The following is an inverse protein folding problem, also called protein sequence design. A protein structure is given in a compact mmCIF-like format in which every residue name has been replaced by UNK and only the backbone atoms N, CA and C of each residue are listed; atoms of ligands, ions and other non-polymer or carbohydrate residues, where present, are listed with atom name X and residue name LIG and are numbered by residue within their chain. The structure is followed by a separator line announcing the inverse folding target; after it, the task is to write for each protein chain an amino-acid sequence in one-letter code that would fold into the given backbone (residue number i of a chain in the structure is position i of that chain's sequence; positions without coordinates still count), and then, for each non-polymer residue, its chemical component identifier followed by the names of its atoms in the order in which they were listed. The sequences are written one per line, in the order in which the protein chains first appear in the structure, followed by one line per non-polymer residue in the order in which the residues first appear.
data_IF_817402546625
#
_entry.id   IF_817402546625
#
_cell.length_a   1.000
_cell.length_b   1.000
_cell.length_c   1.000
_cell.angle_alpha   90.00
_cell.angle_beta   90.00
_cell.angle_gamma   90.00
#
_symmetry.space_group_name_H-M   'P 1'
#
loop_
_entity.id
_entity.type
_entity.pdbx_description
1 polymer ?
#
# COMPACT_ATOMS: atom_id res chain seq x y z
N UNK A 1 -9.65 15.82 -44.82
CA UNK A 1 -11.18 16.23 -44.57
C UNK A 1 -11.51 14.82 -45.84
N UNK A 2 -12.42 13.93 -44.99
CA UNK A 2 -12.77 13.09 -46.20
C UNK A 2 -14.40 13.46 -46.71
N UNK A 3 -14.43 13.34 -47.88
CA UNK A 3 -15.31 14.02 -48.34
C UNK A 3 -16.77 13.63 -47.92
N UNK A 4 -17.60 14.39 -47.67
CA UNK A 4 -18.84 14.34 -47.10
C UNK A 4 -19.82 13.79 -48.14
N UNK A 5 -20.26 12.53 -47.96
CA UNK A 5 -21.85 11.37 -48.77
C UNK A 5 -22.65 12.74 -49.77
N UNK A 6 -22.66 12.89 -50.50
CA UNK A 6 -23.96 13.73 -51.72
C UNK A 6 -25.16 12.80 -51.62
N UNK A 7 -25.60 11.66 -50.97
CA UNK A 7 -26.47 11.26 -50.64
C UNK A 7 -27.22 12.38 -49.46
N UNK A 8 -28.41 12.56 -49.47
CA UNK A 8 -29.05 13.49 -48.39
C UNK A 8 -29.51 12.03 -47.25
N UNK A 9 -29.94 10.62 -47.46
CA UNK A 9 -30.22 9.99 -46.76
C UNK A 9 -28.87 9.69 -45.59
N UNK A 10 -27.97 9.49 -46.02
CA UNK A 10 -26.67 9.52 -45.41
C UNK A 10 -26.08 10.39 -44.45
N UNK A 11 -26.02 11.65 -45.30
CA UNK A 11 -26.12 13.15 -44.50
C UNK A 11 -27.39 13.20 -43.23
N UNK A 12 -28.55 12.89 -43.40
CA UNK A 12 -29.67 12.88 -41.97
C UNK A 12 -28.98 12.21 -41.26
N UNK A 13 -28.14 10.54 -41.48
CA UNK A 13 -28.28 9.43 -40.47
C UNK A 13 -27.55 10.06 -39.92
N UNK A 14 -26.17 10.85 -40.60
CA UNK A 14 -25.02 11.24 -40.05
C UNK A 14 -24.96 12.49 -38.76
N UNK A 15 -26.19 13.16 -39.16
CA UNK A 15 -26.47 14.72 -38.46
C UNK A 15 -27.37 13.66 -37.09
N UNK A 16 -28.04 12.89 -37.14
CA UNK A 16 -29.11 11.69 -36.20
C UNK A 16 -27.94 11.41 -35.38
N UNK A 17 -26.22 10.76 -36.19
CA UNK A 17 -25.52 9.92 -35.01
C UNK A 17 -24.83 10.78 -33.96
N UNK A 18 -24.12 12.03 -34.93
CA UNK A 18 -23.68 13.10 -34.68
C UNK A 18 -24.61 13.97 -33.34
N UNK A 19 -25.88 14.32 -33.02
CA UNK A 19 -27.08 14.33 -32.26
C UNK A 19 -27.08 13.61 -30.86
N UNK A 20 -26.79 12.06 -31.49
CA UNK A 20 -27.15 10.99 -30.00
C UNK A 20 -25.16 11.12 -29.92
N UNK A 21 -24.58 11.41 -30.13
CA UNK A 21 -23.24 11.23 -29.38
C UNK A 21 -22.60 13.03 -29.00
N UNK A 22 -23.39 13.50 -29.22
CA UNK A 22 -23.41 15.06 -28.68
C UNK A 22 -24.13 14.90 -27.24
N UNK A 23 -25.42 14.54 -27.31
CA UNK A 23 -26.37 14.56 -25.60
C UNK A 23 -25.65 13.40 -24.99
N UNK A 24 -24.96 12.48 -25.59
CA UNK A 24 -23.92 11.51 -24.78
C UNK A 24 -23.11 11.81 -23.96
N UNK A 25 -22.17 12.95 -24.40
CA UNK A 25 -21.13 13.87 -24.14
C UNK A 25 -21.60 14.80 -23.40
N UNK A 26 -22.78 15.55 -23.37
CA UNK A 26 -23.54 16.46 -22.45
C UNK A 26 -23.84 15.73 -21.59
N UNK A 27 -24.52 14.47 -21.17
CA UNK A 27 -24.93 13.34 -20.02
C UNK A 27 -23.47 13.36 -19.80
N UNK A 28 -22.54 12.80 -19.94
CA UNK A 28 -21.14 12.40 -19.06
C UNK A 28 -20.63 13.88 -18.88
N UNK A 29 -20.63 15.15 -19.14
CA UNK A 29 -20.22 16.36 -18.88
C UNK A 29 -20.77 16.52 -17.34
N UNK A 30 -22.37 16.21 -17.59
CA UNK A 30 -22.77 16.66 -16.31
C UNK A 30 -22.99 15.92 -15.07
N UNK A 31 -22.06 14.64 -15.48
CA UNK A 31 -21.72 13.43 -14.24
C UNK A 31 -20.82 14.21 -14.16
N UNK A 32 -19.88 14.35 -14.83
CA UNK A 32 -18.35 15.11 -14.17
C UNK A 32 -18.68 16.14 -13.38
N UNK A 33 -19.51 17.14 -14.38
CA UNK A 33 -19.41 18.62 -13.16
C UNK A 33 -19.76 18.30 -12.03
N UNK A 34 -20.98 17.31 -11.74
CA UNK A 34 -21.33 16.83 -10.02
C UNK A 34 -20.51 16.18 -9.58
N UNK A 35 -19.39 15.14 -10.06
CA UNK A 35 -18.36 14.30 -9.52
C UNK A 35 -17.40 15.41 -8.93
N UNK A 36 -16.58 16.39 -9.95
CA UNK A 36 -16.11 17.68 -9.54
C UNK A 36 -16.51 18.52 -8.64
N UNK A 37 -17.53 18.83 -8.34
CA UNK A 37 -18.62 19.63 -7.29
C UNK A 37 -18.76 18.79 -5.75
N UNK A 38 -18.65 17.37 -5.92
CA UNK A 38 -19.16 16.44 -5.04
C UNK A 38 -17.34 16.59 -4.05
N UNK A 39 -16.69 16.27 -5.05
CA UNK A 39 -14.64 16.73 -4.72
C UNK A 39 -14.35 17.82 -4.37
N UNK A 40 -14.63 19.08 -5.02
CA UNK A 40 -14.73 20.11 -3.90
C UNK A 40 -14.87 20.69 -2.82
N UNK A 41 -16.68 19.96 -2.35
CA UNK A 41 -17.01 20.55 -1.01
C UNK A 41 -16.13 19.47 -0.26
N UNK A 42 -15.62 17.93 -0.54
CA UNK A 42 -15.22 17.51 0.24
C UNK A 42 -13.79 17.55 0.36
N UNK A 43 -12.88 18.54 -0.04
CA UNK A 43 -11.81 19.42 -0.20
C UNK A 43 -11.42 20.32 0.73
N UNK A 44 -13.05 20.92 0.57
CA UNK A 44 -12.87 22.44 1.36
C UNK A 44 -13.33 21.88 3.11
N UNK A 45 -14.18 20.56 3.34
CA UNK A 45 -14.34 19.81 4.11
C UNK A 45 -12.99 19.18 5.50
N UNK A 46 -11.60 18.42 4.44
CA UNK A 46 -11.12 18.09 4.98
C UNK A 46 -10.16 19.47 4.99
N UNK A 47 -10.12 20.51 4.25
CA UNK A 47 -8.96 21.17 4.60
C UNK A 47 -9.48 22.29 5.99
N UNK A 48 -10.68 22.40 6.50
CA UNK A 48 -11.43 23.11 7.47
C UNK A 48 -11.07 22.04 9.17
N UNK A 49 -11.13 20.50 8.58
CA UNK A 49 -10.61 19.27 9.78
C UNK A 49 -9.15 19.86 9.55
N UNK A 50 -8.19 20.15 8.88
CA UNK A 50 -6.87 19.70 8.94
C UNK A 50 -6.91 21.29 9.72
N UNK A 51 -7.18 22.27 9.92
CA UNK A 51 -7.08 23.56 10.53
C UNK A 51 -7.61 23.27 12.04
N UNK A 52 -8.62 23.05 12.36
CA UNK A 52 -9.92 22.41 13.48
C UNK A 52 -8.19 21.60 14.54
N UNK A 53 -7.76 20.58 13.81
CA UNK A 53 -7.19 19.68 14.68
C UNK A 53 -6.03 20.42 14.53
N UNK A 54 -4.93 21.54 13.97
CA UNK A 54 -3.95 22.01 14.63
C UNK A 54 -4.26 22.74 15.45
N UNK A 55 -5.45 23.41 15.65
CA UNK A 55 -5.74 24.45 16.41
C UNK A 55 -5.67 23.67 18.23
N UNK A 56 -6.65 22.20 17.73
CA UNK A 56 -6.75 21.29 18.93
C UNK A 56 -5.43 21.41 19.87
N UNK A 57 -4.56 21.14 18.69
CA UNK A 57 -3.07 19.88 19.08
C UNK A 57 -2.38 21.63 19.76
N UNK A 58 -2.08 22.43 19.09
CA UNK A 58 -1.92 23.68 19.90
C UNK A 58 -2.31 24.02 21.28
N UNK A 59 -3.88 23.79 21.63
CA UNK A 59 -4.30 23.88 23.11
C UNK A 59 -4.22 22.84 23.61
N UNK A 60 -3.95 21.40 23.62
CA UNK A 60 -4.09 20.72 24.10
C UNK A 60 -2.45 20.74 24.65
N UNK A 61 -0.93 20.71 23.77
CA UNK A 61 0.52 21.16 24.07
C UNK A 61 0.62 22.32 24.57
N UNK A 62 -0.53 23.05 24.91
CA UNK A 62 -0.23 24.44 25.88
C UNK A 62 -1.08 24.32 27.14
N UNK A 63 -1.41 23.34 27.22
CA UNK A 63 -2.17 22.84 28.31
C UNK A 63 -1.07 22.03 29.35
N UNK A 64 -0.38 20.96 28.33
CA UNK A 64 -0.04 20.22 28.95
C UNK A 64 1.39 21.03 30.04
N UNK A 65 1.68 22.25 29.38
CA UNK A 65 2.48 22.92 30.72
C UNK A 65 2.30 23.19 32.10
N UNK A 66 1.07 23.46 32.30
CA UNK A 66 0.94 23.17 33.40
C UNK A 66 0.34 22.37 34.35
N UNK A 67 -0.08 21.22 34.03
CA UNK A 67 0.23 19.68 34.96
C UNK A 67 0.24 18.43 34.01
N UNK A 68 1.40 18.21 34.34
CA UNK A 68 1.54 16.60 33.05
C UNK A 68 0.62 15.51 33.61
N UNK A 69 -0.63 15.50 32.48
CA UNK A 69 -1.00 13.77 32.21
C UNK A 69 -1.00 13.32 31.41
N UNK A 70 -0.89 12.12 31.62
CA UNK A 70 -0.38 10.88 30.54
C UNK A 70 -1.58 10.99 29.17
N UNK A 71 -2.83 11.08 30.00
CA UNK A 71 -4.00 11.24 29.21
C UNK A 71 -4.14 12.18 27.62
N UNK A 72 -3.50 13.15 28.17
CA UNK A 72 -3.16 14.33 27.21
C UNK A 72 -2.08 14.37 26.27
N UNK A 73 -1.11 13.40 26.59
CA UNK A 73 0.00 12.97 26.15
C UNK A 73 -0.53 11.96 25.01
N UNK A 74 -1.50 11.04 25.30
CA UNK A 74 -2.14 9.95 24.21
C UNK A 74 -3.26 10.73 23.52
N UNK A 75 -3.60 11.95 23.74
CA UNK A 75 -4.62 12.42 22.95
C UNK A 75 -4.15 13.35 22.05
N UNK A 76 -2.90 14.13 22.46
CA UNK A 76 -2.30 14.62 21.48
C UNK A 76 -1.77 13.64 20.58
N UNK A 77 -1.15 12.91 20.70
CA UNK A 77 -0.36 11.51 19.50
C UNK A 77 -1.64 10.68 18.62
N UNK A 78 -2.63 10.69 19.41
CA UNK A 78 -3.94 10.63 17.97
C UNK A 78 -4.36 11.66 17.29
N UNK A 79 -4.39 12.61 17.38
CA UNK A 79 -4.83 13.88 16.54
C UNK A 79 -3.61 14.04 15.79
N UNK A 80 -2.37 13.67 16.15
CA UNK A 80 -1.10 13.93 15.22
C UNK A 80 -1.25 13.02 14.11
N UNK A 81 -1.10 11.78 14.26
CA UNK A 81 -1.53 10.22 13.58
C UNK A 81 -3.06 10.50 12.20
N UNK A 82 -4.16 11.14 13.26
CA UNK A 82 -5.27 11.84 11.90
C UNK A 82 -4.89 12.63 11.32
N UNK A 83 -4.27 13.98 11.64
CA UNK A 83 -3.40 14.86 10.39
C UNK A 83 -2.57 14.38 9.89
N UNK A 84 -1.96 13.67 10.00
CA UNK A 84 -0.66 12.84 9.38
C UNK A 84 -1.67 12.12 8.04
N UNK A 85 -2.62 11.46 8.85
CA UNK A 85 -3.32 10.98 7.39
C UNK A 85 -3.76 11.46 6.00
N UNK A 86 -4.50 13.05 6.84
CA UNK A 86 -5.37 13.51 5.99
C UNK A 86 -4.06 14.26 4.80
N UNK A 87 -3.14 14.77 5.69
CA UNK A 87 -1.88 15.20 5.01
C UNK A 87 -1.47 14.44 4.02
N UNK A 88 -1.17 13.12 4.26
CA UNK A 88 -0.43 11.90 3.33
C UNK A 88 -1.36 11.74 2.36
N UNK A 89 -2.82 11.82 2.57
CA UNK A 89 -4.03 12.08 1.59
C UNK A 89 -3.53 13.14 0.69
N UNK A 90 -3.69 13.98 0.97
CA UNK A 90 -3.21 15.36 0.21
C UNK A 90 -1.89 15.02 -1.11
N UNK A 91 -0.94 14.53 -0.47
CA UNK A 91 0.12 14.11 -0.54
C UNK A 91 0.00 13.18 -2.22
N UNK A 92 -0.84 12.44 -1.83
CA UNK A 92 -1.18 11.17 -2.68
C UNK A 92 -1.91 11.35 -3.55
N UNK A 93 -2.78 12.48 -3.47
CA UNK A 93 -3.61 13.07 -4.82
C UNK A 93 -2.92 13.52 -6.08
N UNK A 94 -3.77 13.18 -7.20
CA UNK A 94 -2.75 12.90 -8.79
C UNK A 94 -2.81 14.49 -8.77
N UNK A 95 -1.44 15.11 -9.14
CA UNK A 95 -1.10 16.72 -9.62
C UNK A 95 -1.51 16.72 -10.62
N UNK A 96 -3.19 17.30 -10.56
CA UNK A 96 -3.68 17.86 -12.19
C UNK A 96 -2.81 18.77 -12.25
N UNK A 97 -1.56 18.57 -13.21
CA UNK A 97 -0.61 19.49 -13.98
C UNK A 97 -1.84 20.59 -15.30
N UNK A 98 -2.04 21.11 -15.06
CA UNK A 98 -3.29 22.09 -16.29
C UNK A 98 -2.49 22.80 -16.78
N UNK A 99 -2.64 21.98 -18.47
CA UNK A 99 -2.22 22.43 -19.36
C UNK A 99 -2.13 23.88 -20.29
N UNK A 100 -2.78 24.37 -19.29
CA UNK A 100 -2.94 25.53 -19.69
C UNK A 100 -1.82 26.79 -18.71
N UNK A 101 -0.88 27.74 -19.02
CA UNK A 101 -0.35 28.46 -17.99
C UNK A 101 -1.18 28.65 -17.04
N UNK A 102 -1.28 29.00 -15.80
CA UNK A 102 -1.92 29.35 -14.64
C UNK A 102 -1.03 30.25 -14.38
N UNK A 103 -1.68 31.75 -14.57
CA UNK A 103 -0.72 32.97 -14.20
C UNK A 103 -0.33 32.25 -12.37
N UNK A 104 0.91 33.01 -12.53
CA UNK A 104 2.24 32.89 -11.94
C UNK A 104 1.43 33.13 -10.49
N UNK A 105 1.00 32.13 -9.83
CA UNK A 105 0.85 32.93 -7.99
C UNK A 105 1.85 32.96 -7.78
N UNK A 106 2.27 34.46 -7.02
CA UNK A 106 3.45 34.43 -6.42
C UNK A 106 3.58 33.23 -5.41
N UNK A 107 3.90 32.30 -5.48
CA UNK A 107 4.61 31.31 -4.31
C UNK A 107 5.78 32.20 -3.24
N UNK A 108 5.65 32.42 -2.00
CA UNK A 108 6.66 33.07 -1.40
C UNK A 108 7.65 32.26 -1.79
N UNK A 109 8.89 33.25 -2.08
CA UNK A 109 10.03 32.33 -2.24
C UNK A 109 10.69 31.78 -1.08
N UNK A 110 10.97 30.23 -1.55
CA UNK A 110 11.80 29.16 -0.54
C UNK A 110 12.48 29.60 0.08
N UNK A 111 12.54 28.83 1.49
CA UNK A 111 13.77 29.34 2.49
C UNK A 111 14.82 28.66 1.84
N UNK A 112 16.13 28.79 1.82
CA UNK A 112 17.44 28.66 1.44
C UNK A 112 17.85 27.44 2.11
N UNK A 113 18.21 26.21 1.94
CA UNK A 113 18.44 25.39 2.46
C UNK A 113 19.83 25.76 3.52
N UNK A 114 19.95 25.13 4.82
CA UNK A 114 20.82 25.76 5.97
C UNK A 114 22.57 25.89 5.24
N UNK A 115 22.67 26.92 5.73
CA UNK A 115 24.38 27.39 4.85
C UNK A 115 25.42 26.25 5.64
N UNK A 116 25.07 25.84 6.98
CA UNK A 116 26.17 24.72 7.32
C UNK A 116 25.87 23.29 6.44
N UNK A 117 25.31 22.83 5.68
CA UNK A 117 25.37 21.75 5.30
C UNK A 117 26.52 21.49 4.63
N UNK A 118 26.72 20.44 3.84
CA UNK A 118 27.81 19.77 3.13
C UNK A 118 26.96 20.44 1.66
N UNK A 119 27.73 20.47 0.91
CA UNK A 119 27.16 20.71 -0.84
C UNK A 119 27.87 19.76 -1.83
N UNK A 120 27.37 19.06 -2.37
CA UNK A 120 27.57 18.22 -3.21
C UNK A 120 27.24 18.48 -4.52
N UNK A 121 27.97 19.34 -5.29
CA UNK A 121 27.99 19.98 -6.85
C UNK A 121 28.04 18.74 -7.70
N UNK A 122 26.72 18.92 -8.48
CA UNK A 122 26.59 18.06 -9.29
C UNK A 122 26.21 18.39 -11.09
N UNK A 123 27.39 18.74 -11.71
CA UNK A 123 27.26 19.74 -13.00
C UNK A 123 26.80 18.64 -14.34
N UNK A 124 25.44 19.23 -15.21
CA UNK A 124 25.02 18.25 -16.18
C UNK A 124 25.45 18.91 -17.26
N UNK A 125 26.17 18.50 -18.13
CA UNK A 125 26.66 19.34 -19.11
C UNK A 125 25.58 18.57 -20.70
N UNK A 126 25.01 19.16 -21.40
CA UNK A 126 24.37 18.78 -22.83
C UNK A 126 25.52 18.24 -23.63
N UNK A 127 25.02 17.18 -24.75
CA UNK A 127 26.37 16.30 -25.07
C UNK A 127 26.74 16.98 -26.31
N UNK A 128 25.89 18.66 -26.64
CA UNK A 128 26.56 19.45 -27.17
C UNK A 128 27.16 20.33 -26.92
N UNK A 129 27.86 20.36 -25.68
CA UNK A 129 28.41 21.15 -24.61
C UNK A 129 29.76 21.89 -25.49
N UNK A 130 30.58 21.08 -26.49
CA UNK A 130 31.56 21.55 -27.19
C UNK A 130 31.78 21.84 -28.77
N UNK A 131 30.05 21.52 -29.26
CA UNK A 131 30.05 21.65 -31.06
C UNK A 131 28.74 21.89 -30.99
N UNK A 132 28.01 22.67 -31.85
CA UNK A 132 26.56 23.05 -32.51
C UNK A 132 26.22 21.95 -32.69
N UNK A 133 24.61 20.97 -32.43
CA UNK A 133 24.65 20.18 -32.89
C UNK A 133 23.49 20.45 -34.08
N UNK A 134 23.52 21.66 -34.68
CA UNK A 134 22.85 21.83 -36.11
C UNK A 134 24.18 22.64 -36.96
N UNK A 135 24.74 23.28 -36.14
CA UNK A 135 25.67 23.80 -37.56
C UNK A 135 27.52 23.48 -37.21
N UNK A 136 27.58 22.68 -36.56
CA UNK A 136 29.31 22.49 -35.96
C UNK A 136 29.82 23.40 -35.07
N UNK A 137 28.95 24.74 -35.29
CA UNK A 137 30.35 25.97 -34.15
C UNK A 137 30.19 25.73 -33.13
N UNK A 138 31.58 26.82 -32.50
CA UNK A 138 31.93 26.73 -31.65
C UNK A 138 30.32 26.96 -30.17
N UNK A 139 30.28 26.65 -29.03
CA UNK A 139 29.45 26.96 -28.40
C UNK A 139 30.19 27.77 -26.84
N UNK A 140 29.29 29.19 -26.85
CA UNK A 140 30.04 29.76 -25.37
C UNK A 140 29.17 29.52 -24.49
N UNK A 141 29.68 29.58 -22.85
CA UNK A 141 28.62 29.59 -21.97
C UNK A 141 27.67 31.24 -22.08
N UNK A 142 26.63 30.83 -21.31
CA UNK A 142 25.68 31.70 -21.68
C UNK A 142 25.36 31.98 -20.36
N UNK A 143 25.16 31.04 -19.29
CA UNK A 143 24.66 31.30 -17.71
C UNK A 143 24.65 29.44 -17.20
N UNK A 144 24.12 29.45 -16.09
CA UNK A 144 23.71 27.76 -15.48
C UNK A 144 22.26 28.06 -14.70
N UNK A 145 21.49 26.89 -14.91
CA UNK A 145 20.30 26.42 -13.64
C UNK A 145 20.77 26.00 -12.84
N UNK A 146 20.72 26.32 -11.84
CA UNK A 146 21.23 25.81 -10.51
C UNK A 146 19.87 25.82 -9.81
N UNK A 147 19.70 23.87 -9.07
CA UNK A 147 18.96 23.71 -8.20
C UNK A 147 19.36 22.76 -6.76
N UNK A 148 18.77 23.53 -5.99
CA UNK A 148 19.10 22.08 -4.77
C UNK A 148 18.17 21.28 -4.44
N UNK A 149 18.53 20.36 -3.61
CA UNK A 149 17.77 19.21 -2.95
C UNK A 149 18.51 18.67 -1.81
N UNK A 150 17.58 18.74 -0.51
CA UNK A 150 17.99 17.95 0.45
C UNK A 150 18.22 16.74 0.14
N UNK A 151 19.46 15.92 0.74
CA UNK A 151 19.45 14.73 1.19
C UNK A 151 19.92 14.07 1.74
N UNK A 152 19.72 12.84 2.19
CA UNK A 152 20.16 12.16 3.27
C UNK A 152 20.82 10.96 3.04
N UNK A 153 22.26 11.19 4.06
CA UNK A 153 22.94 10.06 3.90
C UNK A 153 22.69 8.94 5.79
N UNK A 154 23.41 8.26 5.79
CA UNK A 154 23.42 7.42 7.17
C UNK A 154 23.37 8.41 8.02
N UNK A 155 22.77 8.92 9.12
CA UNK A 155 23.51 10.21 9.99
C UNK A 155 23.96 11.53 9.86
N UNK A 156 23.98 12.06 8.38
CA UNK A 156 24.13 12.93 8.75
C UNK A 156 22.95 13.73 6.91
N UNK A 157 22.14 15.05 7.07
CA UNK A 157 21.98 16.25 6.09
C UNK A 157 23.31 16.30 5.16
N UNK A 158 22.83 16.51 3.37
CA UNK A 158 23.55 17.49 2.88
C UNK A 158 22.66 17.93 1.45
N UNK A 159 23.08 18.93 1.00
CA UNK A 159 22.70 19.67 -0.14
C UNK A 159 22.94 19.09 -1.59
N UNK A 160 22.45 18.02 -2.36
CA UNK A 160 22.65 18.04 -3.87
C UNK A 160 22.43 19.42 -4.15
N UNK A 161 23.78 19.75 -4.80
CA UNK A 161 22.90 21.26 -6.00
C UNK A 161 23.57 20.81 -7.16
N UNK A 162 22.71 20.58 -8.32
CA UNK A 162 22.47 20.43 -9.46
C UNK A 162 23.06 21.77 -10.57
N UNK A 163 24.14 21.62 -11.01
CA UNK A 163 23.96 23.06 -11.91
C UNK A 163 23.74 22.19 -13.67
N UNK A 164 23.14 23.01 -14.20
CA UNK A 164 23.07 22.72 -14.89
C UNK A 164 23.27 24.18 -16.46
N UNK A 165 24.90 24.49 -16.67
CA UNK A 165 25.00 25.23 -17.57
C UNK A 165 24.56 24.99 -19.07
N UNK A 166 23.74 26.67 -19.53
CA UNK A 166 24.09 27.03 -20.82
C UNK A 166 24.72 27.13 -21.89
N UNK A 167 24.69 26.44 -22.86
CA UNK A 167 25.85 27.06 -24.18
C UNK A 167 25.28 27.74 -25.05
N UNK A 168 25.15 28.84 -25.83
CA UNK A 168 24.84 29.24 -27.02
C UNK A 168 25.85 29.10 -28.23
N UNK A 169 25.48 28.80 -29.28
CA UNK A 169 26.32 28.93 -30.72
C UNK A 169 26.62 29.99 -30.98
N UNK A 170 27.71 30.10 -31.11
CA UNK A 170 28.12 31.77 -31.97
C UNK A 170 27.84 32.28 -33.40
N UNK A 171 27.40 31.26 -33.81
CA UNK A 171 26.99 30.69 -35.89
C UNK A 171 25.90 31.37 -35.39
N UNK A 172 24.52 30.44 -34.65
CA UNK A 172 23.53 30.22 -35.04
C UNK A 172 22.74 30.08 -33.95
N UNK A 173 23.33 31.10 -32.84
CA UNK A 173 22.44 31.54 -31.78
C UNK A 173 21.78 30.28 -30.99
N UNK A 174 22.30 29.03 -31.63
CA UNK A 174 21.41 27.67 -31.18
C UNK A 174 21.81 27.69 -29.40
N UNK A 175 20.72 27.29 -28.40
CA UNK A 175 21.05 27.17 -26.89
C UNK A 175 20.79 25.48 -26.58
N UNK A 176 21.87 24.97 -26.19
CA UNK A 176 22.21 23.83 -25.91
C UNK A 176 22.13 23.62 -24.11
N UNK A 177 21.33 22.63 -23.42
CA UNK A 177 21.69 22.71 -21.85
C UNK A 177 21.13 21.40 -21.52
N UNK A 178 21.79 20.54 -20.69
CA UNK A 178 21.13 19.11 -20.31
C UNK A 178 19.76 19.15 -19.55
N UNK A 179 19.31 17.93 -20.07
CA UNK A 179 17.71 18.27 -18.92
C UNK A 179 18.02 18.32 -17.87
N UNK A 180 16.59 18.84 -16.92
CA UNK A 180 16.21 18.74 -15.58
C UNK A 180 16.64 17.24 -14.84
N UNK A 181 17.42 16.96 -14.12
CA UNK A 181 17.68 15.64 -13.51
C UNK A 181 16.18 14.88 -13.23
N UNK A 182 15.93 13.49 -12.98
CA UNK A 182 14.48 13.32 -12.77
C UNK A 182 14.82 13.11 -11.17
N UNK A 183 13.71 13.46 -10.05
CA UNK A 183 13.36 13.67 -9.05
C UNK A 183 11.86 12.80 -8.84
N UNK A 184 12.17 12.20 -7.48
CA UNK A 184 11.28 11.37 -6.59
C UNK A 184 10.02 12.38 -6.51
N UNK A 185 10.14 13.04 -6.26
CA UNK A 185 8.55 14.45 -6.33
C UNK A 185 9.10 15.94 -7.24
N UNK A 186 8.38 15.96 -8.16
CA UNK A 186 8.66 17.25 -9.06
C UNK A 186 8.57 18.38 -7.96
N UNK A 187 9.73 19.04 -8.32
CA UNK A 187 9.78 19.97 -7.61
C UNK A 187 10.24 20.32 -6.20
N UNK A 188 10.07 19.31 -5.85
CA UNK A 188 10.17 18.62 -4.32
C UNK A 188 11.66 18.81 -3.73
N UNK A 189 11.42 19.67 -2.36
CA UNK A 189 12.87 19.70 -1.54
C UNK A 189 13.71 17.91 -1.45
N UNK A 190 12.73 17.34 -1.13
CA UNK A 190 13.64 15.63 -0.67
C UNK A 190 14.12 15.27 -2.06
N UNK A 191 15.53 14.73 -1.88
CA UNK A 191 16.22 13.44 -2.37
C UNK A 191 15.69 11.97 -1.80
N UNK A 192 15.67 11.15 -3.10
CA UNK A 192 15.35 9.80 -2.28
C UNK A 192 15.85 8.94 -1.68
N UNK A 193 17.31 9.34 -1.07
CA UNK A 193 17.53 8.87 0.55
C UNK A 193 17.22 9.26 1.12
N UNK A 194 16.27 10.99 1.74
CA UNK A 194 15.81 11.59 2.72
C UNK A 194 14.59 11.38 3.04
N UNK A 195 13.97 10.56 1.56
CA UNK A 195 12.54 10.14 1.55
C UNK A 195 12.68 8.80 1.95
N UNK A 196 13.38 7.84 1.87
CA UNK A 196 14.03 6.45 2.17
C UNK A 196 14.04 6.52 3.76
N UNK A 197 14.63 7.38 4.33
CA UNK A 197 14.87 7.10 5.62
C UNK A 197 13.39 8.05 6.21
N UNK A 198 13.04 8.59 5.63
CA UNK A 198 11.29 9.41 6.50
C UNK A 198 10.59 8.17 6.74
N UNK A 199 10.58 6.99 5.53
CA UNK A 199 9.37 6.22 5.42
C UNK A 199 10.14 4.58 6.40
N UNK A 200 11.24 4.78 6.35
CA UNK A 200 11.98 3.70 7.03
C UNK A 200 11.69 4.04 8.85
N UNK A 201 12.27 5.49 9.28
CA UNK A 201 12.30 6.23 10.44
C UNK A 201 10.75 5.87 10.76
N UNK A 202 9.70 5.65 10.25
CA UNK A 202 8.11 5.93 10.17
C UNK A 202 7.99 4.60 10.57
N UNK A 203 7.90 3.68 9.54
CA UNK A 203 7.35 2.50 9.68
C UNK A 203 8.22 1.02 9.92
N UNK A 204 9.43 1.27 10.33
CA UNK A 204 10.34 0.44 10.61
C UNK A 204 10.72 0.75 11.98
N UNK A 205 11.33 1.75 11.98
CA UNK A 205 11.46 2.21 13.56
C UNK A 205 10.76 2.71 14.37
N UNK A 206 9.14 2.92 13.52
CA UNK A 206 8.11 3.89 14.77
C UNK A 206 8.49 5.10 15.21
N UNK A 207 9.03 5.99 14.39
CA UNK A 207 9.46 7.10 14.92
C UNK A 207 8.26 7.96 14.06
N UNK A 208 7.48 8.32 14.87
CA UNK A 208 6.36 9.32 14.29
C UNK A 208 6.88 10.57 13.38
N UNK A 209 5.92 11.04 12.27
CA UNK A 209 6.32 12.23 11.78
C UNK A 209 6.97 14.15 12.36
N UNK A 210 6.03 14.06 13.28
CA UNK A 210 6.43 14.95 14.12
C UNK A 210 8.08 14.92 15.20
N UNK A 211 8.03 13.59 15.53
CA UNK A 211 9.13 13.28 16.03
C UNK A 211 10.77 13.55 15.63
N UNK A 212 10.36 13.13 14.42
CA UNK A 212 10.98 13.35 13.41
C UNK A 212 11.64 14.49 12.74
N UNK A 213 10.60 15.01 12.64
CA UNK A 213 10.89 17.31 12.69
C UNK A 213 11.41 17.34 14.02
N UNK A 214 10.66 17.23 14.89
CA UNK A 214 12.42 17.57 16.01
C UNK A 214 13.27 17.31 15.74
N UNK A 215 13.69 15.99 15.72
CA UNK A 215 15.16 15.54 15.58
C UNK A 215 15.57 16.11 14.74
N UNK A 216 15.25 16.70 13.46
CA UNK A 216 16.39 17.12 11.98
C UNK A 216 15.91 18.42 12.61
N UNK A 217 15.56 19.26 13.57
CA UNK A 217 15.33 20.55 13.89
C UNK A 217 16.65 20.76 14.67
N UNK A 218 17.09 19.96 15.48
CA UNK A 218 18.39 19.84 16.15
C UNK A 218 19.18 19.79 15.43
N UNK A 219 19.23 19.56 14.18
CA UNK A 219 20.48 19.64 13.45
C UNK A 219 20.42 20.90 12.61
N UNK A 220 19.77 21.90 12.89
CA UNK A 220 19.35 23.16 12.12
C UNK A 220 18.67 22.98 10.76
N UNK A 221 17.88 21.61 10.50
CA UNK A 221 17.09 21.48 9.54
C UNK A 221 15.67 21.45 9.77
N UNK A 222 14.83 22.71 9.79
CA UNK A 222 13.86 22.79 9.58
C UNK A 222 12.87 21.75 8.78
N UNK A 223 12.00 21.16 9.12
CA UNK A 223 11.14 20.27 8.25
C UNK A 223 9.77 20.28 9.16
N UNK A 224 8.74 20.67 8.18
CA UNK A 224 7.31 20.47 9.41
C UNK A 224 6.66 18.96 8.98
N UNK A 225 6.58 18.46 9.85
CA UNK A 225 5.45 17.34 9.59
C UNK A 225 4.27 17.28 8.70
N UNK A 226 3.91 18.06 8.15
CA UNK A 226 2.85 18.15 7.44
C UNK A 226 3.53 17.82 5.85
N UNK A 227 4.59 18.57 5.54
CA UNK A 227 5.75 18.38 4.69
C UNK A 227 6.10 16.96 4.51
N UNK A 228 6.62 16.08 5.48
CA UNK A 228 6.87 14.57 5.90
C UNK A 228 5.65 14.04 5.67
N UNK A 229 4.24 14.27 6.05
CA UNK A 229 3.24 13.73 5.79
C UNK A 229 3.04 13.54 3.76
N UNK A 230 3.13 14.97 3.63
CA UNK A 230 2.69 14.97 1.64
C UNK A 230 4.23 13.66 1.11
N UNK A 231 5.31 14.06 1.53
CA UNK A 231 6.11 13.07 1.19
C UNK A 231 5.99 11.64 1.48
N UNK A 232 5.46 10.94 2.71
CA UNK A 232 4.87 9.86 2.51
C UNK A 232 3.93 9.33 1.66
N UNK A 233 2.60 10.03 1.12
CA UNK A 233 1.92 10.32 0.15
C UNK A 233 2.19 10.01 -1.20
N UNK A 234 3.25 10.77 -1.67
CA UNK A 234 4.07 10.85 -3.16
C UNK A 234 4.74 9.94 -2.93
N UNK A 235 5.39 9.16 -1.69
CA UNK A 235 6.29 8.15 -1.99
C UNK A 235 5.30 6.84 -2.18
N UNK A 236 4.11 6.87 -1.35
CA UNK A 236 3.34 5.73 -1.49
C UNK A 236 2.53 5.62 -2.83
N UNK A 237 2.23 6.40 -3.99
CA UNK A 237 2.40 6.81 -5.24
C UNK A 237 3.21 6.48 -6.01
N UNK A 238 4.31 6.47 -5.99
CA UNK A 238 5.99 6.41 -6.55
C UNK A 238 6.02 5.22 -6.71
N UNK A 239 5.76 4.26 -5.27
CA UNK A 239 5.73 3.09 -5.07
C UNK A 239 4.99 1.76 -5.39
N UNK A 240 3.52 2.36 -5.81
CA UNK A 240 2.77 1.54 -6.62
C UNK A 240 2.92 1.00 -7.41
N UNK A 241 3.46 1.18 -8.65
CA UNK A 241 3.93 0.38 -9.88
C UNK A 241 4.44 -1.39 -8.91
N UNK A 242 5.77 -1.05 -8.20
CA UNK A 242 6.47 -2.29 -7.16
C UNK A 242 5.45 -3.05 -6.78
N UNK A 243 4.32 -2.05 -5.76
CA UNK A 243 3.34 -3.17 -5.42
C UNK A 243 2.55 -3.59 -6.69
N UNK A 244 1.97 -3.23 -7.36
CA UNK A 244 1.55 -3.56 -8.41
C UNK A 244 2.04 -5.54 -9.13
N UNK A 245 3.36 -5.07 -9.14
CA UNK A 245 4.73 -6.27 -9.66
C UNK A 245 4.27 -6.83 -8.45
N UNK A 246 4.48 -6.81 -7.32
CA UNK A 246 4.65 -7.71 -5.99
C UNK A 246 3.38 -8.35 -6.05
N UNK A 247 2.04 -7.68 -6.26
CA UNK A 247 0.69 -8.51 -6.22
C UNK A 247 0.83 -9.45 -7.79
N UNK A 248 1.34 -9.45 -8.48
CA UNK A 248 1.26 -10.08 -9.97
C UNK A 248 1.87 -11.47 -9.53
N UNK A 249 3.45 -11.31 -8.90
CA UNK A 249 4.05 -12.84 -8.70
C UNK A 249 4.02 -13.36 -7.77
N UNK A 250 3.19 -12.73 -6.74
CA UNK A 250 2.57 -13.29 -5.77
C UNK A 250 1.30 -14.14 -6.24
N UNK A 251 0.15 -13.66 -7.04
CA UNK A 251 -0.83 -14.37 -7.59
C UNK A 251 -0.60 -15.32 -8.66
N UNK A 252 0.80 -15.41 -9.48
CA UNK A 252 0.80 -16.22 -10.50
C UNK A 252 1.48 -17.77 -9.65
N UNK A 253 1.47 -17.54 -8.41
CA UNK A 253 1.52 -19.13 -7.82
C UNK A 253 0.96 -20.03 -7.65
N UNK A 254 0.87 -21.53 -8.16
CA UNK A 254 -0.11 -22.60 -7.95
C UNK A 254 -1.05 -22.35 -6.22
N UNK A 255 -0.35 -22.03 -5.47
CA UNK A 255 -1.05 -22.05 -4.19
C UNK A 255 -0.74 -20.53 -3.17
N UNK A 256 -1.86 -20.36 -3.08
CA UNK A 256 -1.68 -18.83 -1.72
C UNK A 256 -1.98 -19.44 -0.22
N UNK A 257 -1.20 -18.76 0.49
CA UNK A 257 -2.10 -18.77 2.19
C UNK A 257 -2.32 -17.22 2.16
N UNK A 258 -3.78 -17.43 2.56
CA UNK A 258 -4.58 -16.19 2.77
C UNK A 258 -4.94 -16.04 4.43
N UNK A 259 -4.64 -15.00 5.02
CA UNK A 259 -5.59 -14.40 6.47
C UNK A 259 -5.82 -13.00 6.52
N UNK A 260 -6.60 -12.58 7.15
CA UNK A 260 -6.55 -11.40 7.51
C UNK A 260 -6.32 -10.77 9.07
N UNK A 261 -5.64 -9.73 9.24
CA UNK A 261 -5.40 -8.80 10.43
C UNK A 261 -6.41 -7.64 11.03
N UNK A 262 -7.34 -7.90 11.87
CA UNK A 262 -7.90 -6.68 12.69
C UNK A 262 -7.15 -5.29 12.88
N UNK A 263 -7.25 -4.34 12.07
CA UNK A 263 -6.43 -2.80 12.40
C UNK A 263 -7.19 -2.29 12.51
N UNK A 264 -7.19 -0.78 13.49
CA UNK A 264 -7.90 -0.56 14.44
C UNK A 264 -7.21 1.11 13.37
N UNK A 265 -8.79 1.54 12.57
CA UNK A 265 -8.63 3.03 11.37
C UNK A 265 -9.52 3.74 12.48
N UNK A 266 -8.43 4.92 12.39
CA UNK A 266 -9.21 6.22 12.57
C UNK A 266 -10.23 6.51 11.91
N UNK A 267 -11.43 6.40 12.63
CA UNK A 267 -13.12 6.97 11.99
C UNK A 267 -13.48 8.66 12.10
N UNK A 268 -13.13 9.34 11.11
CA UNK A 268 -12.85 10.89 11.12
C UNK A 268 -14.44 11.39 12.02
N UNK A 269 -14.86 12.09 12.51
CA UNK A 269 -16.13 12.81 12.99
C UNK A 269 -16.41 11.98 14.39
N UNK A 270 -16.04 11.05 14.65
CA UNK A 270 -16.72 9.62 15.75
C UNK A 270 -15.86 9.65 16.82
N UNK A 271 -14.65 10.51 17.09
CA UNK A 271 -13.86 10.43 18.20
C UNK A 271 -13.73 8.69 18.62
N UNK A 272 -13.64 7.88 17.71
CA UNK A 272 -13.55 6.28 17.80
C UNK A 272 -12.97 5.68 16.89
N UNK A 273 -11.88 4.65 16.86
CA UNK A 273 -11.67 3.65 15.22
C UNK A 273 -12.90 3.05 15.19
N UNK A 274 -12.96 2.70 13.90
CA UNK A 274 -13.18 1.48 13.07
C UNK A 274 -12.50 0.35 12.59
N UNK A 275 -13.14 -1.47 12.86
CA UNK A 275 -11.47 -1.85 12.16
C UNK A 275 -11.96 -2.06 10.77
N UNK A 276 -10.71 -1.96 10.11
CA UNK A 276 -10.34 -2.27 9.11
C UNK A 276 -9.42 -3.55 9.21
N UNK A 277 -9.04 -4.37 8.04
CA UNK A 277 -8.72 -5.35 7.76
C UNK A 277 -7.50 -5.24 6.68
N UNK A 278 -6.54 -6.01 7.17
CA UNK A 278 -5.05 -6.04 6.21
C UNK A 278 -5.40 -7.99 5.97
N UNK A 279 -5.40 -7.79 4.96
CA UNK A 279 -5.49 -9.17 4.18
C UNK A 279 -3.97 -9.29 3.79
N UNK A 280 -3.86 -10.36 3.94
CA UNK A 280 -2.33 -11.23 3.29
C UNK A 280 -1.88 -12.11 2.70
N UNK A 281 -1.09 -11.92 1.74
CA UNK A 281 -1.31 -13.03 0.28
C UNK A 281 -0.78 -13.72 0.49
N UNK A 282 0.44 -14.79 0.95
CA UNK A 282 1.49 -15.12 0.88
C UNK A 282 1.64 -16.74 0.14
N UNK A 283 2.88 -16.16 -1.09
CA UNK A 283 3.42 -17.18 -1.92
C UNK A 283 4.89 -17.70 -0.98
N UNK A 284 4.74 -18.54 -0.52
CA UNK A 284 5.98 -19.43 -0.05
C UNK A 284 5.89 -20.95 0.06
N UNK A 285 6.32 -21.53 -1.32
CA UNK A 285 6.17 -23.39 -0.96
C UNK A 285 7.92 -23.82 -0.78
N UNK A 286 8.39 -22.55 -0.26
CA UNK A 286 10.16 -23.01 0.06
C UNK A 286 10.11 -24.85 1.40
N UNK A 287 9.00 -24.64 2.07
CA UNK A 287 8.93 -25.88 2.72
C UNK A 287 8.46 -27.61 1.89
N UNK A 288 8.25 -26.94 0.29
CA UNK A 288 7.99 -28.62 -0.77
C UNK A 288 9.02 -28.13 -1.54
N UNK A 289 10.32 -27.46 -1.36
CA UNK A 289 11.47 -27.41 -2.18
C UNK A 289 11.03 -26.47 -3.49
N UNK A 290 10.16 -25.55 -3.71
CA UNK A 290 9.88 -24.47 -4.43
C UNK A 290 11.15 -23.44 -4.37
N UNK A 291 12.34 -22.93 -5.29
CA UNK A 291 13.01 -22.11 -5.55
C UNK A 291 12.84 -21.30 -5.88
N UNK A 292 11.04 -20.84 -6.45
CA UNK A 292 10.55 -19.25 -6.60
C UNK A 292 10.58 -18.52 -5.26
N UNK A 293 11.23 -16.93 -5.24
CA UNK A 293 11.39 -16.42 -4.54
C UNK A 293 9.72 -15.93 -3.80
N UNK A 294 10.05 -16.12 -2.67
CA UNK A 294 9.12 -16.48 -1.61
C UNK A 294 8.23 -14.57 -1.50
N UNK A 295 7.34 -14.45 -1.53
CA UNK A 295 6.62 -13.02 -1.45
C UNK A 295 5.20 -13.00 -0.41
N UNK A 296 4.85 -11.84 -0.23
CA UNK A 296 3.83 -11.35 0.38
C UNK A 296 3.26 -10.25 0.21
N UNK A 297 1.93 -10.34 -0.26
CA UNK A 297 1.07 -8.88 -0.62
C UNK A 297 -0.16 -8.77 0.69
N UNK A 298 -0.10 -7.65 0.66
CA UNK A 298 -0.92 -6.90 1.90
C UNK A 298 -2.29 -5.86 0.85
N UNK A 299 -3.04 -6.48 1.47
CA UNK A 299 -4.32 -5.78 0.92
C UNK A 299 -5.38 -4.61 1.79
N UNK A 300 -5.34 -3.24 2.18
CA UNK A 300 -6.06 -3.08 2.89
C UNK A 300 -7.57 -2.90 2.72
N UNK A 301 -8.38 -3.20 3.61
CA UNK A 301 -10.36 -3.06 3.50
C UNK A 301 -10.82 -2.46 4.62
N UNK A 302 -11.63 -1.62 4.22
CA UNK A 302 -12.28 -0.80 5.83
C UNK A 302 -13.28 -2.19 6.38
N UNK A 303 -14.21 -2.68 6.04
CA UNK A 303 -14.28 -3.70 6.55
C UNK A 303 -13.57 -5.67 6.34
N UNK A 304 -14.76 -6.56 7.00
CA UNK A 304 -14.37 -7.85 6.42
C UNK A 304 -15.49 -8.65 5.41
N UNK A 305 -15.72 -7.90 4.60
CA UNK A 305 -16.53 -8.61 3.61
C UNK A 305 -16.31 -9.45 2.74
N UNK A 306 -17.03 -10.69 2.49
CA UNK A 306 -16.33 -11.54 1.36
C UNK A 306 -16.09 -10.93 0.09
N UNK A 307 -16.63 -10.05 -0.58
CA UNK A 307 -16.62 -9.02 -1.35
C UNK A 307 -14.86 -8.89 -1.86
N UNK A 308 -14.27 -8.48 -0.72
CA UNK A 308 -12.80 -8.07 -1.08
C UNK A 308 -12.17 -8.93 -1.22
N UNK A 309 -12.39 -10.55 -0.29
CA UNK A 309 -10.74 -11.24 -0.85
C UNK A 309 -11.72 -12.29 -2.65
N UNK A 310 -12.87 -11.36 -2.87
CA UNK A 310 -13.43 -11.77 -3.75
C UNK A 310 -13.04 -11.41 -5.11
N UNK A 311 -12.66 -10.27 -4.94
CA UNK A 311 -11.84 -8.94 -5.95
C UNK A 311 -10.84 -9.29 -6.01
N UNK A 312 -9.73 -9.33 -4.58
CA UNK A 312 -8.45 -9.62 -4.53
C UNK A 312 -8.03 -10.72 -5.60
N UNK A 313 -8.73 -11.85 -5.55
CA UNK A 313 -8.16 -13.37 -5.83
C UNK A 313 -9.25 -13.40 -6.68
N UNK A 314 -9.75 -12.61 -7.76
CA UNK A 314 -10.83 -12.98 -9.32
C UNK A 314 -10.32 -13.56 -10.17
N UNK A 315 -8.12 -13.24 -10.83
CA UNK A 315 -7.84 -14.22 -11.83
C UNK A 315 -7.09 -15.18 -11.23
N UNK A 316 -7.16 -15.40 -9.77
CA UNK A 316 -6.57 -16.41 -8.83
C UNK A 316 -6.83 -17.62 -9.27
N UNK A 317 -6.14 -18.57 -10.08
CA UNK A 317 -6.02 -20.52 -9.92
C UNK A 317 -5.46 -21.11 -9.41
N UNK A 318 -6.00 -22.30 -8.69
CA UNK A 318 -5.20 -23.12 -7.70
C UNK A 318 -5.88 -23.33 -6.43
N UNK A 319 -4.75 -23.61 -5.68
CA UNK A 319 -5.14 -23.58 -3.96
C UNK A 319 -5.27 -22.53 -3.33
N UNK A 320 -6.39 -22.40 -2.59
CA UNK A 320 -5.63 -21.47 -1.56
C UNK A 320 -6.08 -22.32 -0.14
N UNK A 321 -4.70 -21.34 0.68
CA UNK A 321 -4.80 -22.16 1.71
C UNK A 321 -5.13 -21.11 2.97
N UNK A 322 -6.29 -21.37 3.46
CA UNK A 322 -6.80 -20.06 4.37
C UNK A 322 -7.59 -20.91 5.75
N UNK A 323 -7.99 -19.69 6.70
CA UNK A 323 -8.53 -20.29 7.60
C UNK A 323 -10.32 -20.68 7.40
N UNK A 324 -11.09 -21.10 8.32
CA UNK A 324 -12.48 -21.34 7.97
C UNK A 324 -13.26 -20.30 8.10
N UNK A 325 -12.73 -19.08 7.25
CA UNK A 325 -13.82 -17.60 7.49
C UNK A 325 -14.83 -17.94 6.06
N UNK A 326 -16.07 -17.58 6.28
CA UNK A 326 -17.33 -17.86 5.12
C UNK A 326 -17.49 -16.78 4.79
N UNK A 327 -16.42 -15.83 4.05
CA UNK A 327 -16.19 -15.07 2.92
C UNK A 327 -15.75 -15.79 1.81
N UNK A 328 -14.72 -16.61 2.17
CA UNK A 328 -14.26 -17.29 1.06
C UNK A 328 -15.29 -17.96 0.54
N UNK A 329 -16.42 -18.57 1.02
CA UNK A 329 -17.05 -19.45 0.51
C UNK A 329 -17.35 -19.51 -0.72
N UNK A 330 -17.49 -17.96 -1.59
CA UNK A 330 -17.50 -17.84 -3.05
C UNK A 330 -16.85 -18.27 -4.29
N UNK A 331 -15.77 -18.25 -3.53
CA UNK A 331 -14.15 -18.15 -3.87
C UNK A 331 -14.37 -19.65 -4.47
N UNK A 332 -14.79 -20.46 -3.96
CA UNK A 332 -14.81 -22.34 -4.06
C UNK A 332 -15.77 -22.48 -5.53
N UNK A 333 -16.94 -21.75 -5.33
CA UNK A 333 -17.97 -22.36 -6.05
C UNK A 333 -17.69 -22.62 -7.51
N UNK A 334 -16.89 -21.87 -8.00
CA UNK A 334 -16.60 -22.07 -9.32
C UNK A 334 -15.74 -23.13 -9.53
N UNK A 335 -14.68 -23.67 -8.71
CA UNK A 335 -14.18 -24.75 -8.87
C UNK A 335 -12.51 -24.21 -9.63
N UNK A 336 -12.63 -22.87 -10.01
CA UNK A 336 -11.39 -22.20 -10.04
C UNK A 336 -10.20 -22.62 -8.84
N UNK A 337 -10.70 -22.58 -8.01
CA UNK A 337 -9.97 -22.17 -6.63
C UNK A 337 -10.47 -23.00 -5.47
N UNK A 338 -9.24 -24.18 -5.27
CA UNK A 338 -9.45 -25.95 -4.62
C UNK A 338 -9.12 -24.88 -3.08
N UNK A 339 -10.03 -25.47 -2.46
CA UNK A 339 -9.90 -25.21 -0.78
C UNK A 339 -8.76 -25.73 0.04
N UNK A 340 -8.16 -25.48 1.00
CA UNK A 340 -7.34 -26.30 1.71
C UNK A 340 -7.57 -25.44 3.07
N UNK A 341 -7.52 -26.04 4.05
CA UNK A 341 -7.83 -25.58 5.22
C UNK A 341 -6.81 -25.31 6.30
N UNK A 342 -6.53 -24.40 6.66
CA UNK A 342 -5.67 -24.02 7.79
C UNK A 342 -5.26 -24.71 8.75
N UNK A 343 -4.71 -25.74 8.80
CA UNK A 343 -4.10 -26.64 10.22
C UNK A 343 -3.90 -25.46 11.37
N UNK A 344 -2.81 -24.55 11.33
CA UNK A 344 -2.76 -24.10 12.53
C UNK A 344 -3.59 -23.46 12.63
N UNK A 345 -4.49 -22.68 11.97
CA UNK A 345 -5.71 -22.42 12.84
C UNK A 345 -7.06 -23.26 13.16
N UNK A 346 -6.89 -24.47 12.70
CA UNK A 346 -7.79 -25.25 13.54
C UNK A 346 -6.86 -25.79 14.90
N UNK A 347 -5.84 -25.73 15.17
CA UNK A 347 -5.07 -26.29 16.19
C UNK A 347 -4.87 -25.13 17.18
N UNK A 348 -5.53 -23.87 16.47
CA UNK A 348 -5.11 -23.05 17.63
C UNK A 348 -6.53 -22.55 18.88
N UNK A 349 -8.06 -23.04 17.69
CA UNK A 349 -9.31 -23.36 19.04
C UNK A 349 -8.91 -24.27 20.05
N UNK A 350 -8.49 -25.25 19.68
CA UNK A 350 -7.95 -26.56 20.77
C UNK A 350 -6.92 -25.84 22.15
N UNK A 351 -6.01 -25.62 21.17
CA UNK A 351 -4.89 -25.10 22.40
C UNK A 351 -5.44 -23.59 22.96
N UNK A 352 -5.86 -23.07 22.61
CA UNK A 352 -6.54 -21.82 23.58
C UNK A 352 -7.98 -22.37 24.05
N UNK A 353 -8.57 -23.39 24.03
CA UNK A 353 -9.18 -24.16 25.03
C UNK A 353 -8.61 -24.64 26.37
N UNK A 354 -7.18 -25.32 25.82
CA UNK A 354 -6.60 -25.91 26.58
C UNK A 354 -5.57 -24.95 27.69
N UNK A 355 -5.31 -24.63 27.16
CA UNK A 355 -4.74 -23.04 28.13
C UNK A 355 -5.26 -22.94 28.65
N UNK A 356 -6.60 -22.13 28.56
CA UNK A 356 -7.96 -21.93 29.85
C UNK A 356 -8.03 -23.37 30.27
N UNK A 357 -8.40 -24.57 30.00
CA UNK A 357 -8.70 -25.26 30.75
C UNK A 357 -8.38 -26.88 30.52
N UNK A 358 -7.52 -27.41 30.50
CA UNK A 358 -7.67 -28.89 29.95
C UNK A 358 -8.43 -29.65 30.35
N UNK A 359 -8.41 -30.61 29.27
CA UNK A 359 -9.52 -31.40 29.26
C UNK A 359 -9.20 -33.02 28.32
N UNK A 360 -9.15 -34.05 28.72
CA UNK A 360 -9.10 -35.50 27.96
C UNK A 360 -9.11 -34.65 26.39
N UNK A 361 -10.68 -34.31 25.64
CA UNK A 361 -10.71 -33.95 24.67
C UNK A 361 -9.58 -33.15 23.69
N UNK A 362 -9.49 -31.54 24.61
CA UNK A 362 -8.39 -30.96 23.92
C UNK A 362 -7.08 -31.50 23.96
N UNK A 363 -6.48 -32.10 25.30
CA UNK A 363 -5.38 -32.83 24.95
C UNK A 363 -4.94 -33.76 23.91
N UNK A 364 -6.29 -34.67 23.65
CA UNK A 364 -6.38 -35.61 22.71
C UNK A 364 -6.39 -35.18 21.46
N UNK A 365 -6.76 -33.98 21.00
CA UNK A 365 -6.90 -33.01 20.21
C UNK A 365 -5.86 -32.53 19.75
N UNK A 366 -4.72 -32.10 20.42
CA UNK A 366 -3.38 -31.27 20.53
C UNK A 366 -2.37 -32.70 20.10
N UNK A 367 -2.82 -33.79 20.76
CA UNK A 367 -1.69 -34.74 20.21
C UNK A 367 -1.75 -35.26 19.14
N UNK A 368 -3.04 -35.45 18.28
CA UNK A 368 -3.27 -35.80 17.56
C UNK A 368 -2.31 -35.08 16.25
N UNK A 369 -2.96 -34.19 16.44
CA UNK A 369 -2.83 -33.16 15.37
C UNK A 369 -1.02 -33.02 15.40
N UNK A 370 -0.37 -32.82 16.39
CA UNK A 370 0.72 -33.26 16.90
C UNK A 370 1.92 -34.07 16.21
N UNK A 371 1.09 -35.90 16.02
CA UNK A 371 1.49 -36.70 15.30
C UNK A 371 1.69 -36.17 13.60
N UNK A 372 0.59 -35.60 13.35
CA UNK A 372 0.54 -35.20 11.90
C UNK A 372 1.35 -33.66 11.76
N UNK A 373 2.03 -32.83 12.38
CA UNK A 373 3.01 -32.00 12.11
C UNK A 373 4.72 -32.73 12.58
N UNK A 374 4.95 -33.41 13.12
CA UNK A 374 6.03 -34.69 13.01
C UNK A 374 6.58 -35.00 11.92
N UNK A 375 5.29 -35.73 11.18
CA UNK A 375 5.23 -35.98 9.92
C UNK A 375 5.28 -34.78 8.79
N UNK A 376 5.27 -33.63 8.77
CA UNK A 376 5.35 -32.75 7.84
C UNK A 376 6.82 -32.30 8.18
N UNK A 377 6.92 -32.39 9.57
CA UNK A 377 8.72 -31.99 9.81
C UNK A 377 9.45 -33.01 9.06
N UNK A 378 9.54 -34.34 8.60
CA UNK A 378 10.10 -35.25 8.22
C UNK A 378 10.64 -34.94 6.62
N UNK A 379 8.76 -34.35 6.04
CA UNK A 379 9.20 -34.31 4.56
C UNK A 379 9.51 -32.83 4.28
N UNK A 380 9.79 -32.17 5.76
CA UNK A 380 10.07 -30.09 5.35
C UNK A 380 11.28 -30.23 3.93
N UNK A 381 11.26 -29.35 2.78
CA UNK A 381 12.08 -29.08 1.63
C UNK A 381 11.90 -30.37 0.78
N UNK A 382 11.19 -31.17 1.03
CA UNK A 382 11.12 -32.45 -0.14
C UNK A 382 10.20 -32.12 -1.01
N UNK A 383 10.20 -32.68 -2.33
CA UNK A 383 9.29 -32.24 -3.65
C UNK A 383 7.89 -32.67 -3.53
N UNK A 384 7.26 -31.89 -3.95
CA UNK A 384 5.69 -32.22 -3.55
C UNK A 384 5.02 -33.32 -3.96
N UNK A 385 5.72 -34.37 -5.05
CA UNK A 385 5.75 -35.76 -5.11
C UNK A 385 6.03 -36.41 -4.23
N UNK A 386 7.08 -36.62 -3.10
CA UNK A 386 7.83 -37.52 -2.48
C UNK A 386 7.03 -36.92 -1.15
N UNK A 387 6.54 -35.85 -0.61
CA UNK A 387 5.36 -34.96 0.00
C UNK A 387 4.36 -36.01 0.54
N UNK A 388 3.60 -35.96 -1.05
CA UNK A 388 2.36 -36.58 -1.53
C UNK A 388 2.71 -37.95 -0.54
N UNK A 389 3.19 -38.92 -1.39
CA UNK A 389 3.80 -40.24 -1.15
C UNK A 389 3.80 -40.03 0.21
N UNK A 390 4.42 -39.84 1.11
CA UNK A 390 4.87 -40.37 2.12
C UNK A 390 3.38 -39.71 3.21
N UNK A 391 2.87 -38.41 2.81
CA UNK A 391 1.40 -37.81 3.37
C UNK A 391 0.46 -38.84 3.06
N UNK A 392 0.15 -39.88 2.40
CA UNK A 392 -0.40 -40.58 1.70
C UNK A 392 -0.07 -42.26 2.62
N UNK A 393 0.92 -42.41 2.51
CA UNK A 393 1.57 -43.48 3.73
C UNK A 393 1.11 -43.72 4.98
N UNK A 394 1.61 -42.34 5.47
CA UNK A 394 1.85 -41.80 7.23
C UNK A 394 0.88 -40.86 7.28
N UNK A 395 0.25 -40.04 7.00
CA UNK A 395 -0.60 -38.84 7.39
C UNK A 395 -2.05 -39.16 7.17
N UNK A 396 -2.07 -39.90 6.06
CA UNK A 396 -3.45 -40.11 5.74
C UNK A 396 -4.42 -41.10 7.15
N UNK A 397 -3.97 -42.45 7.64
CA UNK A 397 -4.38 -43.39 8.43
C UNK A 397 -4.17 -42.47 9.84
N UNK A 398 -3.84 -41.60 10.03
CA UNK A 398 -3.93 -41.16 11.20
C UNK A 398 -4.91 -40.04 11.03
N UNK A 399 -5.12 -39.33 9.92
CA UNK A 399 -6.28 -38.22 9.62
C UNK A 399 -7.60 -39.07 9.67
N UNK A 400 -7.71 -40.21 9.09
CA UNK A 400 -9.11 -40.63 8.86
C UNK A 400 -9.41 -41.28 10.07
N UNK A 401 -8.97 -41.81 11.25
CA UNK A 401 -8.70 -41.72 12.25
C UNK A 401 -9.05 -40.66 13.12
N UNK A 402 -8.12 -39.50 13.36
CA UNK A 402 -8.65 -38.44 13.99
C UNK A 402 -10.09 -37.66 13.78
N UNK A 403 -10.02 -38.29 12.26
CA UNK A 403 -11.93 -37.66 11.56
C UNK A 403 -12.65 -38.71 12.15
N UNK A 404 -12.58 -39.93 12.60
CA UNK A 404 -13.36 -40.78 12.81
C UNK A 404 -13.63 -40.40 14.33
N UNK A 405 -12.39 -40.36 15.07
CA UNK A 405 -12.69 -39.45 16.45
C UNK A 405 -13.55 -38.24 16.60
N UNK A 406 -13.08 -37.54 15.79
CA UNK A 406 -14.15 -36.39 16.04
C UNK A 406 -15.49 -35.97 15.81
N UNK A 407 -15.69 -37.04 15.24
CA UNK A 407 -17.35 -37.74 14.52
C UNK A 407 -17.97 -37.80 15.93
N UNK A 408 -17.29 -39.58 16.39
CA UNK A 408 -17.93 -39.73 17.80
C UNK A 408 -17.72 -38.65 18.81
N UNK A 409 -16.81 -37.83 19.18
CA UNK A 409 -17.30 -36.87 20.12
C UNK A 409 -18.23 -35.88 19.68
N UNK A 410 -18.35 -35.63 18.29
CA UNK A 410 -19.73 -34.41 17.90
C UNK A 410 -20.74 -34.85 18.93
N UNK A 411 -20.98 -36.22 18.47
CA UNK A 411 -22.49 -36.84 18.74
C UNK A 411 -22.62 -36.87 20.68
N UNK A 412 -21.30 -36.60 21.29
CA UNK A 412 -21.82 -36.51 22.28
C UNK A 412 -21.66 -35.25 23.21
N UNK A 413 -21.53 -34.33 22.24
CA UNK A 413 -21.53 -32.96 22.81
C UNK A 413 -23.03 -32.08 22.76
N UNK A 414 -23.23 -31.36 23.46
CA UNK A 414 -24.27 -30.80 23.75
C UNK A 414 -24.27 -29.06 22.55
N UNK A 415 -25.20 -28.84 21.37
CA UNK A 415 -24.84 -28.04 20.52
C UNK A 415 -24.68 -26.25 21.28
N UNK A 416 -24.98 -26.14 22.19
CA UNK A 416 -24.99 -25.16 22.93
C UNK A 416 -22.82 -25.32 23.90
N UNK A 417 -22.20 -26.12 23.54
CA UNK A 417 -21.01 -26.06 24.22
C UNK A 417 -19.95 -25.51 23.32
N UNK A 418 -19.24 -24.60 24.14
CA UNK A 418 -17.85 -23.54 23.77
C UNK A 418 -16.96 -24.38 22.95
N UNK A 419 -17.12 -25.80 22.63
CA UNK A 419 -16.22 -26.85 21.86
C UNK A 419 -16.29 -26.30 20.94
N UNK A 420 -15.03 -26.23 20.07
CA UNK A 420 -14.78 -25.93 18.62
C UNK A 420 -15.74 -27.00 17.64
N UNK A 421 -15.55 -28.19 18.08
CA UNK A 421 -16.69 -29.47 17.38
C UNK A 421 -17.64 -28.64 17.53
N UNK A 422 -18.48 -28.12 17.98
CA UNK A 422 -19.87 -26.94 18.54
C UNK A 422 -19.87 -26.30 17.37
N UNK A 423 -19.26 -25.54 16.49
CA UNK A 423 -19.65 -24.01 15.85
C UNK A 423 -19.70 -24.79 14.46
N UNK A 424 -21.18 -24.03 14.24
CA UNK A 424 -21.73 -24.29 12.78
C UNK A 424 -20.90 -24.34 11.49
N UNK A 425 -21.36 -25.22 10.60
CA UNK A 425 -20.01 -26.68 10.30
C UNK A 425 -19.12 -25.14 9.21
N UNK A 426 -17.68 -25.18 9.85
CA UNK A 426 -16.82 -25.64 8.76
C UNK A 426 -16.92 -26.20 7.89
N UNK A 427 -16.89 -25.97 6.66
CA UNK A 427 -17.09 -26.73 5.21
C UNK A 427 -16.23 -27.91 6.07
N UNK A 428 -16.82 -29.31 5.84
CA UNK A 428 -16.60 -30.73 5.79
C UNK A 428 -14.94 -30.44 5.86
N UNK A 429 -14.96 -31.85 7.14
CA UNK A 429 -13.78 -32.32 7.40
C UNK A 429 -13.12 -32.85 6.38
N UNK A 430 -13.61 -33.13 4.93
CA UNK A 430 -13.01 -33.17 3.32
C UNK A 430 -12.21 -32.34 3.50
N UNK A 431 -12.03 -31.18 3.70
CA UNK A 431 -11.55 -29.67 3.51
C UNK A 431 -9.87 -29.87 4.22
N UNK A 432 -9.89 -30.22 5.55
CA UNK A 432 -8.95 -30.54 6.00
C UNK A 432 -8.18 -31.97 6.00
N UNK A 433 -8.76 -32.46 4.33
CA UNK A 433 -8.11 -33.57 3.96
C UNK A 433 -7.12 -33.57 2.52
N UNK A 434 -7.67 -32.38 2.04
CA UNK A 434 -6.61 -32.02 0.68
C UNK A 434 -5.30 -31.24 0.53
#
# INVERSE_FOLDING_TARGET
MSPLPDDIQTLKAMLLSQEAALRERDVQMLKLQETVNSQQVALASRAAEVEHLKLLIAKLRRMQFGRKSEKLDHQIEQLELRLEELEADEGAAPVEIPKTPRAVVEQAPRKPLPEHLPREIRTHLPESAGKCSECGGEMKSLGEDVTEQLEYVPASFRVIRHVRPKFACVCCDHIAQAPAPSRPIERGLAGPGLLAHVLVSKFADHVPLYRQSVMYAREGVALDRSLLAKWGGHAATLLQPLVETLRAHVMSATKLHADDTPVPVLAPGNGRTKTGRLWVYVRDDRASADMTPPAVWFAYTPDRKGIHPQQHLESFSGTLQADAYGGYQAIYESGRVTEAACWAHARRQFYELHAARPNALNTEALERIGALYRIEETIRGKPPDERRAYRQAHARPLLDEFHAWLRTMLATLSRKSDNPLCAEPVGSVHTLLR
#
